data_IF_789701727772
#
_entry.id   IF_789701727772
#
_cell.length_a   1.000
_cell.length_b   1.000
_cell.length_c   1.000
_cell.angle_alpha   90.00
_cell.angle_beta   90.00
_cell.angle_gamma   90.00
#
_symmetry.space_group_name_H-M   'P 1'
#
loop_
_entity.id
_entity.type
_entity.pdbx_description
1 polymer ?
#
# COMPACT_ATOMS: atom_id res chain seq x y z
N UNK A 1 0.36 -22.65 -24.95
CA UNK A 1 1.33 -22.75 -23.95
C UNK A 1 1.28 -21.32 -23.80
N UNK A 2 0.92 -20.25 -23.18
CA UNK A 2 1.12 -19.06 -23.31
C UNK A 2 2.49 -18.56 -22.79
N UNK A 3 3.56 -18.42 -23.25
CA UNK A 3 4.97 -17.90 -23.32
C UNK A 3 4.37 -16.19 -22.14
N UNK A 4 4.32 -16.42 -20.72
CA UNK A 4 4.00 -15.37 -19.92
C UNK A 4 5.42 -15.04 -19.66
N UNK A 5 5.91 -13.23 -20.24
CA UNK A 5 7.37 -13.37 -19.97
C UNK A 5 7.70 -12.79 -18.71
N UNK A 6 8.38 -13.54 -18.07
CA UNK A 6 9.17 -13.64 -15.86
C UNK A 6 9.65 -12.05 -15.77
N UNK A 7 9.69 -11.34 -17.32
CA UNK A 7 10.50 -10.06 -16.91
C UNK A 7 9.25 -9.12 -16.78
N UNK A 8 8.21 -9.09 -17.00
CA UNK A 8 6.95 -8.43 -16.69
C UNK A 8 7.15 -8.19 -15.13
N UNK A 9 7.35 -8.89 -14.53
CA UNK A 9 7.27 -9.49 -12.45
C UNK A 9 8.02 -8.45 -12.09
N UNK A 10 9.02 -8.43 -13.05
CA UNK A 10 10.06 -7.25 -12.14
C UNK A 10 10.09 -6.13 -11.54
N UNK A 11 8.79 -5.66 -12.32
CA UNK A 11 8.11 -4.13 -12.11
C UNK A 11 7.56 -4.32 -10.94
N UNK A 12 6.82 -4.96 -10.34
CA UNK A 12 5.70 -5.20 -9.30
C UNK A 12 5.84 -4.96 -7.69
N UNK A 13 7.44 -4.92 -7.38
CA UNK A 13 7.61 -4.95 -6.03
C UNK A 13 6.32 -4.28 -4.90
N UNK A 14 5.79 -3.39 -5.52
CA UNK A 14 4.67 -2.19 -4.67
C UNK A 14 3.55 -2.81 -5.50
N UNK A 15 3.31 -3.93 -5.82
CA UNK A 15 1.97 -4.38 -6.77
C UNK A 15 1.10 -5.60 -6.63
N UNK A 16 0.48 -6.43 -5.84
CA UNK A 16 -0.06 -7.32 -5.55
C UNK A 16 -1.22 -7.88 -5.99
N UNK A 17 -0.93 -8.82 -6.70
CA UNK A 17 -3.22 -9.52 -7.09
C UNK A 17 -3.11 -11.06 -6.19
N UNK A 18 -4.49 -10.58 -6.11
CA UNK A 18 -5.09 -11.47 -5.23
C UNK A 18 -6.47 -12.16 -5.58
N UNK A 19 -6.69 -13.61 -5.73
CA UNK A 19 -7.92 -14.01 -5.97
C UNK A 19 -8.52 -14.40 -4.60
N UNK A 20 -9.31 -13.61 -4.03
CA UNK A 20 -10.18 -13.99 -2.71
C UNK A 20 -10.90 -15.25 -2.83
N UNK A 21 -11.24 -16.43 -1.80
CA UNK A 21 -11.19 -17.75 -1.75
C UNK A 21 -12.84 -17.28 -1.34
N UNK A 22 -13.18 -16.36 -0.33
CA UNK A 22 -14.45 -15.75 0.23
C UNK A 22 -14.86 -14.67 -0.87
N UNK A 23 -16.16 -14.30 -0.64
CA UNK A 23 -16.63 -12.88 -1.28
C UNK A 23 -16.63 -11.61 -0.16
N UNK A 24 -16.58 -11.62 0.79
CA UNK A 24 -16.00 -10.25 1.50
C UNK A 24 -14.55 -10.36 2.28
N UNK A 25 -14.33 -9.31 1.05
CA UNK A 25 -12.57 -9.15 1.46
C UNK A 25 -12.87 -7.64 2.53
N UNK A 26 -12.26 -7.92 3.36
CA UNK A 26 -11.89 -6.69 4.66
C UNK A 26 -10.71 -6.04 4.11
N UNK A 27 -11.10 -4.95 3.71
CA UNK A 27 -10.37 -3.72 3.56
C UNK A 27 -10.14 -3.03 4.45
N UNK A 28 -10.55 -3.14 5.70
CA UNK A 28 -10.05 -2.13 6.66
C UNK A 28 -8.94 -2.87 7.41
N UNK A 29 -8.87 -4.18 7.74
CA UNK A 29 -7.73 -4.98 7.93
C UNK A 29 -6.63 -4.68 7.31
N UNK A 30 -6.61 -4.57 6.06
CA UNK A 30 -5.68 -4.71 5.17
C UNK A 30 -5.17 -3.37 5.19
N UNK A 31 -5.73 -2.47 5.35
CA UNK A 31 -5.65 -0.96 5.46
C UNK A 31 -4.58 -0.51 7.17
N UNK A 32 -5.35 -1.52 7.67
CA UNK A 32 -4.76 -0.71 9.08
C UNK A 32 -3.17 -1.54 9.38
N UNK A 33 -3.16 -3.01 8.93
CA UNK A 33 -1.92 -3.43 8.78
C UNK A 33 -0.86 -2.59 7.95
N UNK A 34 -1.32 -2.66 6.72
CA UNK A 34 -0.26 -1.07 5.77
C UNK A 34 -0.07 -0.10 6.46
N UNK A 35 -0.90 0.90 7.70
CA UNK A 35 -0.74 1.51 8.34
C UNK A 35 0.01 1.54 9.49
N UNK A 36 0.59 0.42 9.75
CA UNK A 36 1.15 0.65 11.40
C UNK A 36 2.43 1.26 11.89
N UNK A 37 2.81 1.85 10.43
CA UNK A 37 4.09 2.66 10.38
C UNK A 37 3.58 4.40 10.16
N UNK A 38 2.20 4.49 10.45
CA UNK A 38 2.16 6.02 10.64
C UNK A 38 2.66 6.80 11.71
N UNK A 39 2.88 7.91 11.34
CA UNK A 39 3.42 8.77 12.80
C UNK A 39 2.97 8.50 13.63
N UNK A 40 3.30 8.45 15.07
CA UNK A 40 2.84 8.76 16.26
C UNK A 40 1.97 10.02 16.52
N UNK A 41 0.62 10.07 16.81
CA UNK A 41 0.26 11.40 17.00
C UNK A 41 -0.17 12.16 15.44
N UNK A 42 -0.15 11.23 14.03
CA UNK A 42 -0.85 11.97 12.91
C UNK A 42 -2.04 11.30 12.98
N UNK A 43 -2.44 11.91 11.97
CA UNK A 43 -3.88 11.49 10.96
C UNK A 43 -3.66 11.16 9.41
N UNK A 44 -4.45 10.20 9.41
CA UNK A 44 -4.29 10.39 8.09
C UNK A 44 -4.93 11.60 6.86
N UNK A 45 -4.18 11.36 6.45
CA UNK A 45 -4.36 12.55 5.26
C UNK A 45 -5.66 12.01 4.19
N UNK A 46 -5.64 11.08 3.49
CA UNK A 46 -7.04 10.17 3.26
C UNK A 46 -6.76 9.04 3.93
N UNK A 47 -8.34 8.47 3.76
CA UNK A 47 -8.60 7.34 4.26
C UNK A 47 -10.24 7.35 4.21
N UNK A 48 -10.55 6.66 2.77
CA UNK A 48 -11.53 6.20 1.90
C UNK A 48 -11.10 4.45 2.45
N UNK A 49 -12.79 3.91 2.34
CA UNK A 49 -13.00 2.62 2.61
C UNK A 49 -14.02 2.09 2.27
N UNK A 50 -13.79 1.00 1.09
CA UNK A 50 -15.11 0.44 -0.22
C UNK A 50 -15.71 1.42 -0.94
N UNK A 51 -15.14 2.73 -1.26
CA UNK A 51 -16.23 3.34 -2.21
C UNK A 51 -16.29 2.46 -3.54
N UNK A 52 -17.50 2.85 -3.92
CA UNK A 52 -17.71 2.44 -5.45
C UNK A 52 -16.92 3.56 -6.36
N UNK A 53 -16.65 2.84 -7.34
CA UNK A 53 -16.35 3.73 -8.68
C UNK A 53 -16.56 3.20 -9.93
N UNK A 54 -17.11 3.85 -10.98
CA UNK A 54 -17.23 3.08 -12.48
C UNK A 54 -16.64 3.73 -13.43
N UNK A 55 -15.82 3.03 -13.95
CA UNK A 55 -14.80 2.71 -15.53
C UNK A 55 -15.07 2.56 -16.09
N UNK A 56 -15.87 3.08 -17.27
CA UNK A 56 -15.81 2.56 -18.62
C UNK A 56 -17.20 0.92 -18.17
N UNK A 57 -18.13 1.18 -17.78
CA UNK A 57 -19.55 0.41 -17.38
C UNK A 57 -19.17 -0.28 -16.75
N UNK A 58 -17.76 -0.89 -15.54
CA UNK A 58 -17.32 -1.49 -14.82
C UNK A 58 -17.43 -1.08 -13.58
N UNK A 59 -18.27 -1.96 -12.45
CA UNK A 59 -18.19 -0.89 -11.00
C UNK A 59 -16.51 -1.98 -10.40
N UNK A 60 -16.02 -0.87 -9.26
CA UNK A 60 -15.08 -1.45 -8.87
C UNK A 60 -15.41 -0.64 -7.53
N UNK A 61 -14.97 -1.53 -6.55
CA UNK A 61 -14.84 -1.23 -5.33
C UNK A 61 -13.31 -0.64 -4.69
N UNK A 62 -13.18 0.19 -4.17
CA UNK A 62 -11.76 0.58 -3.95
C UNK A 62 -11.69 1.21 -2.77
N UNK A 63 -10.37 1.03 -1.84
CA UNK A 63 -9.81 1.69 -0.40
C UNK A 63 -8.72 2.76 -1.15
N UNK A 64 -8.49 3.83 -0.14
CA UNK A 64 -7.34 4.14 -0.35
C UNK A 64 -7.15 4.90 1.08
N UNK A 65 -5.40 4.96 1.39
CA UNK A 65 -5.04 5.75 3.13
C UNK A 65 -3.77 6.08 2.68
N UNK A 66 -3.89 7.39 2.49
CA UNK A 66 -2.43 8.23 2.51
C UNK A 66 -2.51 8.49 3.80
N UNK A 67 -0.70 8.51 4.58
CA UNK A 67 -0.56 8.94 5.64
C UNK A 67 0.87 8.97 6.15
N UNK A 68 1.35 9.96 6.70
CA UNK A 68 2.85 9.97 7.39
C UNK A 68 3.42 9.19 7.93
N UNK A 69 4.78 9.09 7.51
CA UNK A 69 5.44 7.89 7.87
C UNK A 69 7.04 8.19 8.10
N UNK A 70 7.67 8.10 9.72
CA UNK A 70 9.14 8.47 9.94
C UNK A 70 10.30 7.66 9.45
N UNK A 71 11.22 8.08 8.25
CA UNK A 71 12.19 7.40 8.27
C UNK A 71 13.63 7.84 8.65
N UNK A 72 13.90 6.89 9.12
CA UNK A 72 15.72 6.92 9.33
C UNK A 72 16.36 7.46 7.97
N UNK A 73 17.01 8.36 8.08
CA UNK A 73 18.18 9.12 6.88
C UNK A 73 19.49 8.65 7.47
N UNK A 74 20.32 7.94 6.70
CA UNK A 74 21.44 7.55 6.45
C UNK A 74 22.34 8.62 5.49
N UNK A 75 23.63 9.23 5.93
CA UNK A 75 24.34 10.11 4.56
C UNK A 75 25.43 9.14 4.94
N UNK A 76 26.38 9.36 3.38
CA UNK A 76 27.43 8.56 3.18
C UNK A 76 28.42 9.17 4.25
N UNK A 77 29.05 8.41 4.55
CA UNK A 77 30.41 8.96 5.58
C UNK A 77 30.57 9.55 6.65
N UNK A 78 28.65 9.51 7.10
CA UNK A 78 28.47 9.94 8.54
C UNK A 78 29.26 9.05 9.57
N UNK A 79 30.57 9.49 10.04
CA UNK A 79 30.99 8.65 11.46
C UNK A 79 30.41 8.83 12.85
N UNK A 80 29.47 9.59 12.82
CA UNK A 80 28.72 9.82 13.95
C UNK A 80 27.60 9.15 14.04
N UNK A 81 27.95 7.84 14.66
CA UNK A 81 26.57 6.97 14.64
C UNK A 81 25.22 7.65 15.64
N UNK A 82 25.48 8.54 16.33
CA UNK A 82 24.62 9.59 17.44
C UNK A 82 23.76 10.07 16.71
N UNK A 83 23.82 10.87 15.66
CA UNK A 83 23.59 11.56 15.10
C UNK A 83 22.07 10.95 14.21
N UNK A 84 20.48 10.45 14.54
CA UNK A 84 19.54 9.95 13.60
C UNK A 84 19.10 11.39 13.34
N UNK A 85 19.02 11.05 11.78
CA UNK A 85 18.16 11.97 11.21
C UNK A 85 16.33 11.27 10.84
N UNK A 86 15.73 12.10 10.64
CA UNK A 86 14.85 11.76 10.24
C UNK A 86 14.20 12.35 9.22
N UNK A 87 13.17 11.89 8.28
CA UNK A 87 12.29 12.45 7.28
C UNK A 87 11.02 11.81 7.32
N UNK A 88 10.30 12.84 6.88
CA UNK A 88 8.83 12.46 6.82
C UNK A 88 8.50 12.18 5.48
N UNK A 89 8.03 10.60 4.85
CA UNK A 89 7.56 10.41 3.71
C UNK A 89 6.37 10.23 4.41
N UNK A 90 5.55 10.33 2.71
CA UNK A 90 3.70 10.11 2.81
C UNK A 90 3.71 8.83 2.14
N UNK A 91 3.88 7.47 2.83
CA UNK A 91 2.92 6.16 2.69
C UNK A 91 1.76 6.42 1.60
N UNK A 92 1.14 5.08 1.00
CA UNK A 92 -0.13 4.92 0.52
C UNK A 92 -0.17 3.72 0.30
N UNK A 93 -1.40 3.27 0.72
CA UNK A 93 -1.91 2.17 0.11
C UNK A 93 -3.41 1.94 -0.59
N UNK A 94 -3.08 0.92 -1.82
CA UNK A 94 -4.53 1.49 -2.43
C UNK A 94 -5.27 -0.19 -2.55
N UNK A 95 -6.48 0.20 -2.16
CA UNK A 95 -7.22 -1.23 -2.91
C UNK A 95 -8.23 -1.51 -3.96
N UNK A 96 -8.02 -2.37 -4.80
CA UNK A 96 -9.16 -1.97 -5.82
C UNK A 96 -10.05 -3.50 -5.83
N UNK A 97 -11.09 -3.87 -5.62
CA UNK A 97 -11.49 -5.04 -5.48
C UNK A 97 -12.75 -4.77 -6.61
N UNK A 98 -12.97 -6.02 -7.55
CA UNK A 98 -14.15 -6.43 -8.28
C UNK A 98 -14.02 -7.91 -8.30
N UNK A 99 -15.10 -8.29 -8.40
CA UNK A 99 -15.98 -9.40 -8.31
C UNK A 99 -15.09 -10.58 -6.81
N UNK A 100 -14.14 -11.27 -6.99
CA UNK A 100 -13.16 -12.38 -6.38
C UNK A 100 -11.62 -11.54 -6.35
N UNK A 101 -11.65 -10.44 -7.31
CA UNK A 101 -10.26 -9.99 -7.07
C UNK A 101 -10.10 -8.55 -6.47
N UNK A 102 -8.75 -8.89 -6.26
CA UNK A 102 -7.92 -7.99 -5.09
C UNK A 102 -6.89 -7.26 -5.69
N UNK A 103 -6.55 -5.89 -6.05
CA UNK A 103 -5.50 -5.04 -6.37
C UNK A 103 -4.56 -4.76 -5.18
N UNK A 104 -3.69 -4.55 -4.79
CA UNK A 104 -3.23 -4.10 -3.61
C UNK A 104 -1.89 -3.20 -4.31
N UNK A 105 -1.97 -1.84 -4.28
CA UNK A 105 -0.66 -1.20 -4.39
C UNK A 105 0.06 -0.28 -3.22
N UNK A 106 0.66 -0.43 -2.95
CA UNK A 106 1.20 0.44 -1.71
C UNK A 106 2.52 1.01 -2.03
N UNK A 107 3.07 1.79 -1.01
CA UNK A 107 4.51 2.37 -1.11
C UNK A 107 4.85 2.68 0.21
N UNK A 108 5.96 2.50 0.23
CA UNK A 108 6.83 2.88 2.11
C UNK A 108 5.80 2.51 3.25
N UNK A 109 4.68 1.53 2.86
CA UNK A 109 3.86 0.75 3.93
C UNK A 109 4.64 0.10 4.69
N UNK A 110 4.18 -0.62 5.88
CA UNK A 110 4.42 -2.05 6.83
C UNK A 110 4.25 -2.82 5.93
N UNK A 111 4.50 -4.01 6.45
CA UNK A 111 4.20 -5.23 5.29
C UNK A 111 2.83 -5.39 5.95
N UNK A 112 1.84 -5.89 4.65
CA UNK A 112 1.02 -6.47 4.86
C UNK A 112 1.30 -7.95 4.92
N UNK A 113 2.09 -8.59 4.70
CA UNK A 113 2.20 -10.09 4.38
C UNK A 113 3.57 -10.77 5.74
#
# INVERSE_FOLDING_TARGET
MSNLDISMLSLTKNTYFYRAKDHDINHVEILDCASRNCQEGKEFLINTVKENIEINEKSYLYSLRIFPSERTVYFINSQDKEVKFSDIIHAYIILIERDDFLAVLSKSCSSII
#
